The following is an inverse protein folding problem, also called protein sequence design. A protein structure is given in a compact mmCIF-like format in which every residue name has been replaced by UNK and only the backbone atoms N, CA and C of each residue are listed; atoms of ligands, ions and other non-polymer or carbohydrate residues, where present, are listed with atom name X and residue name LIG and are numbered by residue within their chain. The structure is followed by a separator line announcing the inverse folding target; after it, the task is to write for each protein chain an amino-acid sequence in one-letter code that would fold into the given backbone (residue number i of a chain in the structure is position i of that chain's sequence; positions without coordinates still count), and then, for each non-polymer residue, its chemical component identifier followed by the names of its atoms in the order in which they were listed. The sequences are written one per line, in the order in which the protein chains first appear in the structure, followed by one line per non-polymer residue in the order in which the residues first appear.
data_IF_314324364375
#
_entry.id   IF_314324364375
#
_cell.length_a   1.000
_cell.length_b   1.000
_cell.length_c   1.000
_cell.angle_alpha   90.00
_cell.angle_beta   90.00
_cell.angle_gamma   90.00
#
_symmetry.space_group_name_H-M   'P 1'
#
loop_
_entity.id
_entity.type
_entity.pdbx_description
1 polymer ?
#
# COMPACT_ATOMS: atom_id res chain seq x y z
N UNK A 1 26.73 -23.31 105.58
CA UNK A 1 26.39 -23.05 103.80
C UNK A 1 25.40 -22.30 103.12
N UNK A 2 25.47 -21.30 103.04
CA UNK A 2 24.52 -20.28 102.36
C UNK A 2 23.73 -21.49 101.13
N UNK A 3 22.21 -21.08 101.17
CA UNK A 3 21.42 -22.11 100.15
C UNK A 3 21.43 -21.17 98.82
N UNK A 4 21.37 -21.99 97.51
CA UNK A 4 21.32 -20.92 96.54
C UNK A 4 20.21 -20.42 96.18
N UNK A 5 20.14 -18.67 95.89
CA UNK A 5 18.88 -17.95 95.03
C UNK A 5 18.76 -18.52 94.10
N UNK A 6 17.12 -18.83 94.03
CA UNK A 6 16.90 -19.11 93.04
C UNK A 6 16.73 -18.02 91.31
N UNK A 7 17.23 -18.57 90.41
CA UNK A 7 17.25 -17.15 89.26
C UNK A 7 15.71 -17.04 89.06
N UNK A 8 15.86 -15.69 88.52
CA UNK A 8 14.46 -15.22 88.40
C UNK A 8 13.75 -15.64 86.82
N UNK A 9 12.34 -16.20 87.29
CA UNK A 9 11.66 -16.61 86.21
C UNK A 9 11.61 -15.59 84.80
N UNK A 10 12.17 -16.07 83.40
CA UNK A 10 11.49 -15.34 82.21
C UNK A 10 10.10 -14.90 82.50
N UNK A 11 10.22 -13.64 81.80
CA UNK A 11 8.70 -12.97 81.49
C UNK A 11 8.05 -13.19 80.56
N UNK A 12 6.84 -13.46 80.28
CA UNK A 12 6.24 -14.36 79.14
C UNK A 12 6.54 -13.07 77.62
N UNK A 13 6.38 -13.85 76.42
CA UNK A 13 7.23 -13.29 75.13
C UNK A 13 5.55 -12.66 74.98
N UNK A 14 5.66 -11.01 74.40
CA UNK A 14 4.15 -11.04 73.70
C UNK A 14 3.97 -11.62 72.23
N UNK A 15 3.12 -11.82 72.38
CA UNK A 15 2.33 -12.30 71.61
C UNK A 15 2.06 -11.68 70.27
N UNK A 16 2.76 -11.87 69.02
CA UNK A 16 2.28 -10.88 68.27
C UNK A 16 0.98 -10.39 67.23
N UNK A 17 0.19 -9.51 67.68
CA UNK A 17 -0.94 -9.50 66.54
C UNK A 17 -0.80 -9.34 65.14
N UNK A 18 -1.84 -10.19 64.87
CA UNK A 18 -1.83 -10.41 63.35
C UNK A 18 -2.24 -8.89 62.78
N UNK A 19 -1.51 -8.54 61.17
CA UNK A 19 -1.64 -7.57 60.75
C UNK A 19 -3.20 -7.53 59.83
N UNK A 20 -3.59 -6.35 59.93
CA UNK A 20 -4.97 -6.45 59.45
C UNK A 20 -5.50 -6.86 57.90
N UNK A 21 -6.00 -7.62 57.85
CA UNK A 21 -6.66 -8.70 56.27
C UNK A 21 -7.06 -7.68 55.21
N UNK A 22 -6.13 -7.22 54.30
CA UNK A 22 -6.78 -6.26 53.33
C UNK A 22 -7.96 -6.29 53.08
N UNK A 23 -9.15 -5.28 52.48
CA UNK A 23 -9.97 -5.66 51.86
C UNK A 23 -10.14 -5.86 50.34
N UNK A 24 -11.10 -6.46 50.35
CA UNK A 24 -11.40 -7.16 48.70
C UNK A 24 -10.78 -5.50 47.79
N UNK A 25 -10.38 -6.12 46.71
CA UNK A 25 -10.36 -5.07 45.28
C UNK A 25 -11.89 -4.52 44.85
N UNK A 26 -12.00 -3.21 44.42
CA UNK A 26 -13.53 -3.14 43.63
C UNK A 26 -13.54 -3.98 42.40
N UNK A 27 -14.88 -4.04 42.16
CA UNK A 27 -14.76 -4.66 40.85
C UNK A 27 -14.26 -3.80 39.66
N UNK A 28 -14.09 -4.69 38.14
CA UNK A 28 -13.87 -3.90 37.04
C UNK A 28 -15.03 -2.51 36.68
N UNK A 29 -14.15 -1.15 36.27
CA UNK A 29 -15.59 -0.60 35.89
C UNK A 29 -15.86 -1.48 34.29
N UNK A 30 -17.18 -0.70 34.36
CA UNK A 30 -17.76 -1.33 32.81
C UNK A 30 -17.22 -0.82 31.70
N UNK A 31 -17.00 -1.85 30.69
CA UNK A 31 -16.75 -1.30 29.50
C UNK A 31 -17.45 -0.15 28.81
N UNK A 32 -16.60 0.90 28.23
CA UNK A 32 -17.66 2.08 27.90
C UNK A 32 -18.47 1.36 26.60
N UNK A 33 -19.51 2.29 26.25
CA UNK A 33 -20.73 1.38 25.45
C UNK A 33 -19.78 2.21 23.91
N UNK A 34 -20.56 1.32 22.82
CA UNK A 34 -19.78 1.26 21.40
C UNK A 34 -20.53 2.92 21.23
N UNK A 35 -19.88 3.11 20.20
CA UNK A 35 -19.47 4.84 19.58
C UNK A 35 -20.71 4.46 18.85
N UNK A 36 -21.65 5.51 18.19
CA UNK A 36 -22.79 5.18 16.94
C UNK A 36 -21.86 5.20 15.99
N UNK A 37 -22.50 4.07 15.14
CA UNK A 37 -21.86 3.82 13.22
C UNK A 37 -22.64 5.38 12.99
N UNK A 38 -21.10 5.50 11.83
CA UNK A 38 -21.13 6.68 11.33
C UNK A 38 -22.13 5.77 10.16
N UNK A 39 -23.62 6.86 9.62
CA UNK A 39 -24.18 6.18 8.40
C UNK A 39 -23.05 6.27 6.97
N UNK A 40 -23.47 4.96 5.93
CA UNK A 40 -22.86 4.65 4.89
C UNK A 40 -22.35 6.02 4.13
N UNK A 41 -21.81 6.26 3.63
CA UNK A 41 -21.56 7.48 2.48
C UNK A 41 -22.72 6.93 1.27
N UNK A 42 -23.47 7.86 1.54
CA UNK A 42 -24.64 7.32 0.00
C UNK A 42 -23.96 6.99 -1.38
N UNK A 43 -23.95 6.08 -2.22
CA UNK A 43 -23.18 5.71 -3.33
C UNK A 43 -23.74 7.07 -4.55
N UNK A 44 -22.06 6.79 -5.38
CA UNK A 44 -22.06 8.36 -5.98
C UNK A 44 -23.53 7.58 -7.25
N UNK A 45 -23.74 8.95 -7.82
CA UNK A 45 -24.35 9.14 -8.87
C UNK A 45 -23.68 8.00 -10.12
N UNK A 46 -24.28 7.65 -10.91
CA UNK A 46 -23.48 6.89 -12.20
C UNK A 46 -23.06 7.90 -13.30
N UNK A 47 -21.76 7.78 -13.62
CA UNK A 47 -21.20 9.04 -14.58
C UNK A 47 -22.24 9.66 -15.44
N UNK A 48 -22.29 10.60 -16.00
CA UNK A 48 -23.67 10.52 -17.28
C UNK A 48 -22.80 9.47 -18.35
N UNK A 49 -23.50 9.47 -19.12
CA UNK A 49 -23.26 8.60 -20.71
C UNK A 49 -22.64 9.56 -21.49
N UNK A 50 -20.73 8.84 -21.63
CA UNK A 50 -20.24 9.46 -22.34
C UNK A 50 -20.87 10.26 -23.57
N UNK A 51 -20.75 11.13 -24.54
CA UNK A 51 -21.17 11.78 -25.93
C UNK A 51 -20.77 10.41 -26.53
N UNK A 52 -21.68 10.16 -27.73
CA UNK A 52 -21.61 9.33 -28.52
C UNK A 52 -20.36 9.68 -29.36
N UNK A 53 -19.38 8.91 -29.77
CA UNK A 53 -18.22 9.46 -30.73
C UNK A 53 -18.82 9.80 -31.96
N UNK A 54 -18.83 10.86 -32.33
CA UNK A 54 -19.26 11.31 -33.62
C UNK A 54 -18.79 10.30 -34.70
N UNK A 55 -18.90 10.58 -35.73
CA UNK A 55 -18.13 9.71 -37.19
C UNK A 55 -16.84 10.04 -37.13
N UNK A 56 -15.95 9.12 -37.02
CA UNK A 56 -14.09 9.06 -37.26
C UNK A 56 -13.95 9.77 -38.81
N UNK A 57 -13.49 11.14 -38.73
CA UNK A 57 -13.08 11.86 -39.99
C UNK A 57 -12.89 10.61 -40.80
N UNK A 58 -13.06 9.98 -42.14
CA UNK A 58 -12.50 8.96 -42.69
C UNK A 58 -10.55 9.52 -43.11
N UNK A 59 -9.96 8.36 -42.82
CA UNK A 59 -8.90 9.06 -43.41
C UNK A 59 -8.43 9.52 -44.67
N UNK A 60 -7.55 10.94 -44.76
CA UNK A 60 -7.11 11.37 -45.87
C UNK A 60 -6.94 10.91 -46.95
N UNK A 61 -7.67 10.95 -48.31
CA UNK A 61 -7.34 10.52 -49.60
C UNK A 61 -5.74 10.01 -49.70
N UNK A 62 -5.54 8.63 -49.92
CA UNK A 62 -4.22 8.22 -50.10
C UNK A 62 -3.25 8.66 -51.75
N UNK A 63 -2.39 9.70 -50.96
CA UNK A 63 -2.08 10.45 -52.46
C UNK A 63 -0.80 8.89 -53.05
N UNK A 64 -0.64 9.67 -54.50
CA UNK A 64 -0.15 8.66 -55.19
C UNK A 64 1.54 8.56 -55.26
N UNK A 65 1.81 7.09 -54.72
CA UNK A 65 2.77 6.31 -54.70
C UNK A 65 3.79 6.46 -54.96
N UNK A 66 5.16 7.10 -54.56
CA UNK A 66 5.92 7.80 -55.09
C UNK A 66 6.90 7.29 -53.44
N UNK A 67 8.05 6.63 -53.49
CA UNK A 67 8.21 6.12 -52.37
C UNK A 67 9.13 7.31 -51.29
N UNK A 68 8.83 6.98 -49.90
CA UNK A 68 9.76 7.54 -48.41
C UNK A 68 8.84 8.58 -47.90
N UNK A 69 7.16 7.77 -47.57
CA UNK A 69 6.57 8.26 -46.34
C UNK A 69 5.60 7.19 -45.70
N UNK A 70 6.39 7.66 -44.34
CA UNK A 70 5.76 6.06 -43.14
C UNK A 70 4.58 5.83 -43.24
N UNK A 71 4.06 4.97 -43.64
CA UNK A 71 2.57 4.74 -43.36
C UNK A 71 2.24 3.67 -42.07
N UNK A 72 3.15 3.64 -41.19
CA UNK A 72 2.55 3.58 -39.72
C UNK A 72 3.52 4.08 -39.00
N UNK A 73 3.19 4.81 -37.74
CA UNK A 73 4.40 5.58 -37.06
C UNK A 73 5.07 3.96 -36.74
N UNK A 74 6.19 3.85 -37.55
CA UNK A 74 7.25 2.98 -36.91
C UNK A 74 7.73 2.49 -36.19
N UNK A 75 6.87 1.55 -35.25
CA UNK A 75 7.06 1.10 -33.78
C UNK A 75 7.65 0.51 -33.64
N UNK A 76 8.55 0.24 -34.77
CA UNK A 76 10.24 -0.65 -34.27
C UNK A 76 10.95 -0.20 -33.88
N UNK A 77 11.04 1.44 -33.73
CA UNK A 77 11.70 2.04 -32.38
C UNK A 77 11.00 1.90 -31.20
N UNK A 78 10.02 1.13 -31.08
CA UNK A 78 9.56 1.50 -29.72
C UNK A 78 9.58 0.38 -28.72
N UNK A 79 9.87 0.36 -27.68
CA UNK A 79 10.00 -0.41 -26.94
C UNK A 79 8.84 -1.69 -26.77
N UNK A 80 9.28 -2.86 -26.72
CA UNK A 80 8.43 -4.12 -26.79
C UNK A 80 7.94 -4.69 -25.51
N UNK A 81 6.81 -5.46 -24.84
CA UNK A 81 6.34 -5.76 -24.18
C UNK A 81 7.18 -6.31 -22.90
N UNK A 82 7.46 -5.27 -21.49
CA UNK A 82 8.21 -5.36 -20.46
C UNK A 82 9.55 -5.21 -20.96
N UNK A 83 10.10 -4.62 -21.67
CA UNK A 83 11.19 -3.78 -21.80
C UNK A 83 11.26 -2.22 -21.79
N UNK A 84 12.30 -2.08 -21.54
CA UNK A 84 12.76 -0.15 -21.06
C UNK A 84 12.63 0.25 -22.22
N UNK A 85 11.65 1.20 -21.95
CA UNK A 85 10.88 2.46 -22.86
C UNK A 85 11.38 3.94 -21.84
N UNK A 86 12.19 3.82 -21.43
CA UNK A 86 12.82 5.26 -21.17
C UNK A 86 12.80 6.38 -21.52
N UNK A 87 13.76 5.79 -22.60
CA UNK A 87 14.07 6.36 -23.85
C UNK A 87 13.31 6.81 -25.22
N UNK A 88 12.72 5.63 -25.30
CA UNK A 88 11.74 5.46 -26.33
C UNK A 88 10.45 6.16 -26.43
N UNK A 89 10.19 6.31 -25.05
CA UNK A 89 8.71 6.56 -24.69
C UNK A 89 7.83 6.37 -25.73
N UNK A 90 7.67 5.32 -25.91
CA UNK A 90 6.95 4.77 -26.71
C UNK A 90 7.01 2.79 -26.30
N UNK A 91 5.43 2.30 -26.94
CA UNK A 91 5.27 0.94 -26.74
C UNK A 91 4.79 0.54 -28.22
N UNK A 92 5.23 -0.78 -28.61
CA UNK A 92 5.13 -1.44 -30.02
C UNK A 92 3.60 -1.81 -30.07
N UNK A 93 2.99 -2.93 -29.28
CA UNK A 93 1.66 -2.79 -29.37
C UNK A 93 0.47 -1.96 -28.48
N UNK A 94 -0.25 -1.88 -29.25
CA UNK A 94 -1.51 -0.81 -28.51
C UNK A 94 -2.08 -1.35 -27.25
N UNK A 95 -2.32 -0.17 -26.70
CA UNK A 95 -3.27 -0.55 -25.59
C UNK A 95 -2.21 -0.77 -23.51
N UNK A 96 -0.78 -0.44 -24.46
CA UNK A 96 0.01 -0.49 -23.47
C UNK A 96 0.43 1.08 -23.38
N UNK A 97 1.00 1.04 -22.13
CA UNK A 97 1.58 2.71 -22.02
C UNK A 97 3.28 2.38 -21.35
N UNK A 98 4.29 3.43 -21.56
CA UNK A 98 5.56 3.47 -21.20
C UNK A 98 5.07 3.58 -18.96
N UNK A 99 5.35 3.04 -18.37
CA UNK A 99 5.45 3.51 -17.11
C UNK A 99 6.59 3.14 -16.33
N UNK A 100 7.05 4.48 -15.55
CA UNK A 100 8.19 4.53 -15.07
C UNK A 100 8.07 3.92 -13.50
N UNK A 101 9.24 3.09 -13.73
CA UNK A 101 9.43 3.02 -12.53
C UNK A 101 10.72 3.74 -11.20
N UNK A 102 11.23 4.41 -12.02
CA UNK A 102 12.15 5.63 -11.72
C UNK A 102 12.96 6.50 -12.64
N UNK A 103 13.64 7.15 -13.03
CA UNK A 103 14.12 8.20 -13.70
C UNK A 103 14.85 7.20 -14.96
N UNK A 104 15.64 5.99 -14.44
CA UNK A 104 16.68 5.80 -15.32
C UNK A 104 15.50 4.31 -16.16
N UNK A 105 14.22 3.71 -15.80
CA UNK A 105 13.93 2.90 -15.93
C UNK A 105 12.09 2.63 -15.77
N UNK A 106 11.64 2.60 -17.39
CA UNK A 106 10.33 2.63 -17.37
C UNK A 106 9.73 1.13 -18.03
N UNK A 107 9.09 0.58 -18.31
CA UNK A 107 8.37 -0.72 -18.57
C UNK A 107 6.99 -0.17 -19.64
N UNK A 108 6.96 -1.18 -20.73
CA UNK A 108 5.92 -0.76 -21.61
C UNK A 108 4.86 -2.30 -20.93
N UNK A 109 3.84 -1.77 -20.09
CA UNK A 109 2.83 -2.74 -19.85
C UNK A 109 1.50 -2.31 -19.87
N UNK A 110 0.52 -2.75 -19.56
CA UNK A 110 -1.05 -2.04 -19.41
C UNK A 110 -1.32 -1.75 -18.60
N UNK A 111 -2.33 -0.92 -18.39
CA UNK A 111 -2.48 0.44 -17.20
C UNK A 111 -3.00 -0.84 -16.13
N UNK A 112 -3.57 -1.83 -16.12
CA UNK A 112 -3.77 -2.26 -14.95
C UNK A 112 -2.44 -3.17 -13.56
N UNK A 113 -1.28 -2.96 -14.55
CA UNK A 113 -0.33 -3.51 -14.11
C UNK A 113 0.18 -2.47 -13.05
N UNK A 114 0.49 -0.98 -13.92
CA UNK A 114 0.71 0.19 -12.54
C UNK A 114 -0.42 0.84 -12.69
N UNK A 115 -1.18 0.67 -11.43
CA UNK A 115 -2.34 1.44 -10.86
C UNK A 115 -1.94 2.43 -10.11
N UNK A 116 -0.64 2.33 -9.19
CA UNK A 116 -0.77 3.06 -8.22
C UNK A 116 0.68 3.58 -7.99
N UNK A 117 1.17 4.53 -7.69
CA UNK A 117 2.58 4.73 -7.02
C UNK A 117 3.08 3.75 -5.86
N UNK A 118 4.23 3.53 -5.87
CA UNK A 118 4.40 2.72 -4.15
C UNK A 118 4.14 0.92 -4.85
N UNK A 119 3.68 0.96 -5.48
CA UNK A 119 3.83 -0.86 -5.95
C UNK A 119 5.14 -1.13 -6.93
N UNK A 120 5.51 -2.06 -5.70
CA UNK A 120 6.69 -3.66 -6.02
C UNK A 120 6.34 -4.24 -6.99
N UNK A 121 6.87 -4.17 -8.00
CA UNK A 121 6.97 -5.62 -8.90
C UNK A 121 7.84 -7.15 -8.10
N UNK A 122 7.01 -7.77 -7.57
CA UNK A 122 7.47 -8.88 -7.47
C UNK A 122 8.26 -10.17 -7.99
N UNK A 123 8.28 -9.43 -9.51
CA UNK A 123 9.12 -10.14 -10.35
C UNK A 123 10.68 -9.67 -10.29
N UNK A 124 10.66 -8.35 -9.83
CA UNK A 124 11.91 -7.92 -10.08
C UNK A 124 13.19 -9.37 -8.44
N UNK A 125 14.06 -8.90 -8.75
CA UNK A 125 15.18 -9.95 -8.24
C UNK A 125 15.13 -8.96 -6.88
N UNK A 126 15.49 -9.71 -5.60
CA UNK A 126 14.95 -9.15 -4.55
C UNK A 126 15.46 -7.79 -4.26
N UNK A 127 16.71 -7.84 -4.58
CA UNK A 127 17.87 -6.59 -4.33
C UNK A 127 17.18 -5.46 -5.72
N UNK A 128 16.24 -5.55 -6.06
CA UNK A 128 15.45 -4.65 -7.12
C UNK A 128 14.19 -4.79 -7.14
N UNK A 129 13.65 -5.25 -5.97
CA UNK A 129 11.97 -4.96 -5.44
C UNK A 129 11.85 -3.51 -4.97
N UNK A 130 12.18 -2.32 -5.46
CA UNK A 130 12.28 -1.56 -5.14
C UNK A 130 10.37 -0.51 -5.41
N UNK A 131 10.06 0.37 -4.98
CA UNK A 131 8.72 1.05 -5.31
C UNK A 131 8.77 1.85 -6.63
N UNK A 132 7.65 1.83 -7.26
CA UNK A 132 7.74 1.88 -8.91
C UNK A 132 7.19 3.73 -8.26
N UNK A 133 7.34 4.49 -9.61
CA UNK A 133 6.22 5.83 -9.35
C UNK A 133 4.73 5.85 -10.17
N UNK A 134 5.59 4.86 -10.80
CA UNK A 134 3.74 4.07 -11.64
C UNK A 134 3.40 5.57 -12.62
N UNK A 135 4.40 6.50 -13.02
CA UNK A 135 4.27 7.33 -13.61
C UNK A 135 4.06 7.18 -15.33
N UNK A 136 2.81 7.26 -16.12
CA UNK A 136 3.12 7.37 -17.01
C UNK A 136 3.76 8.24 -18.20
N UNK A 137 4.97 8.24 -18.74
CA UNK A 137 6.13 9.04 -19.39
C UNK A 137 5.64 8.89 -20.95
N UNK A 138 5.17 7.78 -21.74
CA UNK A 138 4.53 7.55 -23.12
C UNK A 138 3.78 6.65 -23.18
N UNK A 139 3.84 6.41 -24.40
CA UNK A 139 2.45 5.54 -25.21
C UNK A 139 3.05 4.29 -25.58
#
# INVERSE_FOLDING_TARGET
TPAPTPAPTPAPTPARTPAPTPAPAPPPAPAPAPAPALPAPASAPPPAPAPAAGPRPGPPARPPSDDHWDAKADRSACSPLLENCVHSRCCKDAGRFCYAKNGDFALCMYPKRCRSAGMVNPQDKPAWRTPWSCTRVGW
#
